data_IF_921852592625
#
_entry.id   IF_921852592625
#
_cell.length_a   1.000
_cell.length_b   1.000
_cell.length_c   1.000
_cell.angle_alpha   90.00
_cell.angle_beta   90.00
_cell.angle_gamma   90.00
#
_symmetry.space_group_name_H-M   'P 1'
#
loop_
_entity.id
_entity.type
_entity.pdbx_description
1 polymer ?
#
# COMPACT_ATOMS: atom_id res chain seq x y z
N UNK A 1 61.01 -85.53 13.09
CA UNK A 1 60.32 -86.89 13.34
C UNK A 1 58.76 -85.75 13.79
N UNK A 2 57.99 -85.98 12.52
CA UNK A 2 56.54 -85.37 12.53
C UNK A 2 56.60 -84.11 12.39
N UNK A 3 56.28 -84.10 11.00
CA UNK A 3 55.67 -82.78 9.83
C UNK A 3 53.89 -82.60 10.32
N UNK A 4 54.21 -80.65 10.85
CA UNK A 4 52.39 -80.06 11.00
C UNK A 4 52.43 -79.88 10.12
N UNK A 5 50.80 -80.06 9.62
CA UNK A 5 50.39 -79.54 8.47
C UNK A 5 49.57 -77.97 8.55
N UNK A 6 49.69 -77.45 8.96
CA UNK A 6 48.75 -75.69 9.02
C UNK A 6 48.31 -75.79 7.61
N UNK A 7 46.85 -75.75 7.48
CA UNK A 7 45.48 -75.08 6.91
C UNK A 7 45.35 -73.90 7.09
N UNK A 8 45.53 -73.20 6.01
CA UNK A 8 44.89 -72.05 5.90
C UNK A 8 43.22 -71.93 5.75
N UNK A 9 42.37 -71.29 6.49
CA UNK A 9 41.24 -71.06 6.34
C UNK A 9 40.83 -69.69 5.81
N UNK A 10 40.80 -69.25 4.52
CA UNK A 10 40.12 -68.08 4.38
C UNK A 10 38.76 -67.91 4.61
N UNK A 11 38.47 -66.52 5.62
CA UNK A 11 37.56 -65.80 5.52
C UNK A 11 37.37 -65.09 4.94
N UNK A 12 36.09 -65.04 3.77
CA UNK A 12 36.27 -64.02 2.90
C UNK A 12 34.69 -63.43 3.93
N UNK A 13 35.22 -62.12 4.17
CA UNK A 13 34.30 -61.34 4.82
C UNK A 13 33.55 -60.31 3.89
N UNK A 14 32.22 -60.89 3.74
CA UNK A 14 30.93 -60.11 2.74
C UNK A 14 31.20 -59.00 3.14
N UNK A 15 31.31 -57.35 3.20
CA UNK A 15 30.71 -56.17 3.26
C UNK A 15 29.77 -55.92 2.50
N UNK A 16 28.08 -56.64 3.14
CA UNK A 16 26.94 -56.07 2.66
C UNK A 16 26.88 -54.17 3.07
N UNK A 17 26.89 -53.61 1.79
CA UNK A 17 26.97 -52.09 1.71
C UNK A 17 25.33 -51.67 2.22
N UNK A 18 25.03 -51.80 3.22
CA UNK A 18 23.60 -50.85 3.31
C UNK A 18 23.37 -49.44 3.12
N UNK A 19 23.09 -49.44 1.53
CA UNK A 19 23.01 -47.70 1.57
C UNK A 19 21.65 -47.71 2.40
N UNK A 20 21.72 -46.90 3.46
CA UNK A 20 21.34 -45.81 4.06
C UNK A 20 20.31 -44.88 3.13
N UNK A 21 19.17 -44.96 2.05
CA UNK A 21 18.49 -44.38 1.49
C UNK A 21 18.22 -43.01 3.32
N UNK A 22 18.95 -42.02 2.70
CA UNK A 22 18.27 -40.73 3.14
C UNK A 22 16.76 -40.45 3.47
N UNK A 23 16.03 -40.56 3.66
CA UNK A 23 14.42 -40.48 3.92
C UNK A 23 14.61 -39.04 3.91
N UNK A 24 14.23 -38.32 2.70
CA UNK A 24 14.17 -36.70 3.05
C UNK A 24 13.08 -36.62 3.97
N UNK A 25 13.73 -35.89 5.11
CA UNK A 25 12.51 -35.46 6.45
C UNK A 25 11.27 -34.36 5.81
N UNK A 26 10.10 -34.90 6.04
CA UNK A 26 9.67 -34.03 5.38
C UNK A 26 9.72 -32.40 5.39
N UNK A 27 9.67 -31.65 4.50
CA UNK A 27 9.71 -30.03 4.98
C UNK A 27 8.65 -29.92 5.93
N UNK A 28 8.65 -29.52 6.75
CA UNK A 28 7.37 -28.84 8.17
C UNK A 28 6.94 -27.51 7.24
N UNK A 29 5.81 -28.34 6.70
CA UNK A 29 4.79 -27.07 6.29
C UNK A 29 4.97 -26.07 6.98
N UNK A 30 4.90 -24.95 7.00
CA UNK A 30 5.12 -23.53 7.87
C UNK A 30 3.41 -23.67 8.53
N UNK A 31 3.69 -23.31 9.59
CA UNK A 31 2.19 -23.28 9.93
C UNK A 31 1.41 -22.20 9.62
N UNK A 32 -0.03 -21.93 9.08
CA UNK A 32 -1.16 -21.16 8.38
C UNK A 32 -0.97 -20.16 8.86
N UNK A 33 -1.00 -18.92 8.35
CA UNK A 33 -0.58 -17.62 9.49
C UNK A 33 -1.38 -16.86 8.57
N UNK A 34 -2.06 -15.62 9.23
CA UNK A 34 -3.24 -14.69 8.52
C UNK A 34 -2.24 -13.40 8.78
N UNK A 35 -2.31 -12.79 7.76
CA UNK A 35 -1.51 -11.42 8.24
C UNK A 35 -2.82 -10.29 7.84
N UNK A 36 -3.25 -9.06 8.57
CA UNK A 36 -4.42 -8.44 8.22
C UNK A 36 -3.65 -6.83 8.27
N UNK A 37 -3.93 -6.56 7.01
CA UNK A 37 -3.35 -5.25 6.22
C UNK A 37 -3.73 -4.64 6.31
N UNK A 38 -4.08 -3.21 6.83
CA UNK A 38 -5.12 -2.03 6.32
C UNK A 38 -4.04 -1.25 5.30
N UNK A 39 -4.74 -0.43 4.49
CA UNK A 39 -4.05 0.05 3.30
C UNK A 39 -5.02 1.05 2.54
N UNK A 40 -4.36 1.99 2.61
CA UNK A 40 -4.79 3.16 1.47
C UNK A 40 -5.54 2.86 0.10
N UNK A 41 -6.67 3.38 0.00
CA UNK A 41 -7.71 2.72 -0.88
C UNK A 41 -7.20 2.72 -2.22
N UNK A 42 -6.48 3.49 -2.61
CA UNK A 42 -5.39 3.77 -4.10
C UNK A 42 -4.63 2.92 -3.98
N UNK A 43 -4.19 1.57 -3.10
CA UNK A 43 -3.50 0.85 -3.29
C UNK A 43 -4.27 -0.51 -3.87
N UNK A 44 -5.65 -0.51 -3.79
CA UNK A 44 -6.28 -1.42 -4.21
C UNK A 44 -6.07 -2.79 -5.26
N UNK A 45 -6.00 -1.94 -6.23
CA UNK A 45 -5.40 -3.25 -7.83
C UNK A 45 -3.98 -3.71 -7.40
N UNK A 46 -3.35 -2.66 -7.25
CA UNK A 46 -1.58 -2.86 -6.85
C UNK A 46 -1.64 -4.09 -5.66
N UNK A 47 -1.95 -3.96 -4.43
CA UNK A 47 -1.80 -4.80 -3.78
C UNK A 47 -3.03 -6.14 -3.86
N UNK A 48 -4.31 -6.24 -4.66
CA UNK A 48 -4.45 -7.44 -4.75
C UNK A 48 -3.74 -8.37 -5.81
N UNK A 49 -3.04 -7.54 -6.61
CA UNK A 49 -1.98 -8.25 -7.68
C UNK A 49 -0.75 -9.05 -6.98
N UNK A 50 -0.38 -8.09 -6.23
CA UNK A 50 1.05 -8.37 -5.27
C UNK A 50 0.83 -9.55 -4.51
N UNK A 51 -0.76 -9.88 -3.65
CA UNK A 51 -1.19 -10.79 -2.96
C UNK A 51 -0.96 -12.33 -3.48
N UNK A 52 -1.12 -11.97 -5.30
CA UNK A 52 -1.84 -13.02 -6.16
C UNK A 52 0.07 -13.61 -6.27
N UNK A 53 1.20 -12.85 -6.23
CA UNK A 53 2.35 -13.00 -6.08
C UNK A 53 3.04 -13.80 -5.05
N UNK A 54 2.21 -12.98 -4.31
CA UNK A 54 2.97 -13.45 -2.66
C UNK A 54 3.01 -14.68 -1.86
N UNK A 55 1.44 -15.03 -2.53
CA UNK A 55 1.24 -16.51 -2.70
C UNK A 55 1.96 -17.85 -3.24
N UNK A 56 2.56 -17.48 -4.29
CA UNK A 56 3.20 -18.50 -4.83
C UNK A 56 4.80 -18.37 -4.01
N UNK A 57 5.00 -17.62 -3.02
CA UNK A 57 6.38 -17.43 -2.47
C UNK A 57 5.91 -17.91 -0.78
N UNK A 58 4.65 -17.43 -0.65
CA UNK A 58 4.36 -17.72 0.83
C UNK A 58 3.54 -18.80 1.20
N UNK A 59 3.04 -19.40 1.02
CA UNK A 59 1.46 -19.83 0.41
C UNK A 59 0.74 -20.44 1.53
N UNK A 60 1.47 -20.92 2.82
CA UNK A 60 0.90 -20.36 4.30
C UNK A 60 0.10 -19.15 4.81
N UNK A 61 0.84 -18.43 4.08
CA UNK A 61 0.31 -16.88 4.47
C UNK A 61 -0.74 -16.13 3.56
N UNK A 62 -1.87 -16.11 4.48
CA UNK A 62 -3.12 -15.36 4.13
C UNK A 62 -3.26 -13.84 4.30
N UNK A 63 -3.53 -13.61 3.09
CA UNK A 63 -3.28 -11.63 3.34
C UNK A 63 -4.72 -11.53 3.33
N UNK A 64 -5.21 -10.66 4.49
CA UNK A 64 -6.46 -10.09 4.68
C UNK A 64 -6.01 -8.68 4.47
N UNK A 65 -7.23 -7.85 3.63
CA UNK A 65 -6.80 -6.42 3.60
C UNK A 65 -8.15 -5.41 3.80
N UNK A 66 -8.36 -4.66 4.46
CA UNK A 66 -8.92 -3.82 4.36
C UNK A 66 -8.11 -1.88 3.43
N UNK A 67 -8.88 -1.99 3.01
CA UNK A 67 -9.00 -0.67 1.76
C UNK A 67 -9.68 0.14 2.21
N UNK A 68 -9.21 1.62 2.97
CA UNK A 68 -10.22 2.36 3.33
C UNK A 68 -9.33 3.93 3.01
N UNK A 69 -9.96 4.76 3.24
CA UNK A 69 -8.88 6.14 3.69
C UNK A 69 -8.16 5.62 4.63
N UNK A 70 -6.87 6.37 4.75
CA UNK A 70 -6.07 6.10 5.56
C UNK A 70 -6.00 7.03 7.22
N UNK A 71 -6.99 7.89 6.87
CA UNK A 71 -7.51 8.53 8.04
C UNK A 71 -8.73 7.97 8.49
N UNK A 72 -9.57 7.09 7.93
CA UNK A 72 -10.70 5.89 8.74
C UNK A 72 -9.53 4.72 9.24
N UNK A 73 -8.72 4.48 8.44
CA UNK A 73 -7.96 3.59 9.06
C UNK A 73 -7.31 3.56 10.26
N UNK A 74 -6.66 4.52 10.36
CA UNK A 74 -5.65 5.59 11.53
C UNK A 74 -6.85 5.04 12.26
N UNK A 75 -8.17 5.71 12.51
CA UNK A 75 -9.54 5.76 13.22
C UNK A 75 -9.48 4.34 13.84
N UNK A 76 -9.51 3.44 12.95
CA UNK A 76 -10.17 2.20 13.79
C UNK A 76 -8.62 1.66 14.29
N UNK A 77 -7.56 1.83 14.15
CA UNK A 77 -5.99 1.26 14.36
C UNK A 77 -6.31 1.64 16.07
N UNK A 78 -6.45 3.52 15.99
CA UNK A 78 -6.76 3.61 17.40
C UNK A 78 -7.61 3.31 18.32
N UNK A 79 -9.08 2.97 17.97
CA UNK A 79 -10.10 2.07 18.32
C UNK A 79 -9.78 0.37 19.28
N UNK A 80 -8.65 0.22 18.35
CA UNK A 80 -8.08 -1.21 18.73
C UNK A 80 -8.27 -1.98 17.83
N UNK A 81 -8.55 -1.77 16.34
CA UNK A 81 -8.94 -2.78 15.31
C UNK A 81 -7.41 -3.93 15.02
N UNK A 82 -7.56 -5.13 15.30
CA UNK A 82 -6.40 -5.94 15.17
C UNK A 82 -6.41 -5.93 13.44
N UNK A 83 -4.63 -5.55 13.43
CA UNK A 83 -4.14 -5.43 12.19
C UNK A 83 -2.37 -5.48 12.25
N UNK A 84 -1.78 -6.30 11.12
CA UNK A 84 -0.45 -6.51 11.53
C UNK A 84 0.63 -5.10 11.14
N UNK A 85 -0.65 -4.70 9.27
CA UNK A 85 0.49 -3.67 8.92
C UNK A 85 -0.33 -2.51 8.65
N UNK A 86 -0.03 -1.29 8.29
CA UNK A 86 -0.01 -0.15 8.12
C UNK A 86 0.25 0.38 6.81
N UNK A 87 -0.39 0.80 5.31
CA UNK A 87 0.39 1.35 4.64
C UNK A 87 -0.64 2.77 4.16
N UNK A 88 -0.43 4.08 4.66
CA UNK A 88 -0.91 4.83 4.58
C UNK A 88 -0.21 5.79 3.44
N UNK A 89 -1.74 6.77 2.93
CA UNK A 89 -1.48 7.25 1.44
C UNK A 89 -0.87 9.41 1.93
N UNK A 90 -0.49 9.27 3.05
CA UNK A 90 0.18 10.26 3.64
C UNK A 90 1.01 10.05 4.62
N UNK A 91 1.76 10.78 5.10
CA UNK A 91 2.76 11.15 6.07
C UNK A 91 1.87 11.55 7.48
N UNK A 92 0.90 12.02 7.67
CA UNK A 92 0.27 12.71 8.84
C UNK A 92 -0.29 11.93 9.73
N UNK A 93 -0.82 10.58 8.87
CA UNK A 93 -1.86 9.20 9.30
C UNK A 93 -0.93 8.71 10.28
N UNK A 94 0.30 8.42 9.49
CA UNK A 94 1.67 7.34 10.12
C UNK A 94 2.14 8.21 11.36
N UNK A 95 2.48 9.68 10.89
CA UNK A 95 2.97 10.11 11.93
C UNK A 95 2.15 10.03 13.17
N UNK A 96 1.13 10.42 12.94
CA UNK A 96 -0.03 10.32 14.46
C UNK A 96 0.02 8.96 15.11
N UNK A 97 0.81 7.73 14.70
CA UNK A 97 0.43 6.52 15.21
C UNK A 97 1.61 6.08 16.23
N UNK A 98 3.00 7.47 15.61
CA UNK A 98 4.28 6.82 15.46
C UNK A 98 4.66 7.62 16.95
N UNK A 99 5.28 7.40 17.90
CA UNK A 99 5.99 7.85 18.94
C UNK A 99 7.22 8.16 18.84
N UNK A 100 8.16 7.69 17.39
CA UNK A 100 9.48 7.70 16.85
C UNK A 100 9.80 9.39 16.64
N UNK A 101 8.29 10.04 15.70
CA UNK A 101 8.64 11.16 15.36
C UNK A 101 8.02 12.28 16.15
N UNK A 102 7.97 12.47 17.36
CA UNK A 102 8.20 13.91 18.19
C UNK A 102 6.38 14.44 18.39
N UNK A 103 6.27 15.28 19.23
CA UNK A 103 5.29 15.15 19.54
C UNK A 103 4.31 16.41 18.75
N UNK A 104 5.04 17.23 17.86
CA UNK A 104 5.10 18.08 17.15
C UNK A 104 4.42 17.31 15.44
N UNK A 105 4.28 16.07 15.54
CA UNK A 105 4.06 15.24 14.57
C UNK A 105 2.85 14.12 14.94
N UNK A 106 3.10 14.24 16.48
CA UNK A 106 1.95 12.79 16.90
C UNK A 106 1.67 13.51 18.21
N UNK A 107 0.85 14.90 18.29
CA UNK A 107 0.12 15.49 19.15
C UNK A 107 -0.25 14.56 20.72
N UNK A 108 -0.82 13.75 19.73
CA UNK A 108 -1.97 12.38 21.09
C UNK A 108 -0.81 11.75 21.61
N UNK A 109 0.70 11.96 21.03
CA UNK A 109 1.94 10.78 21.78
C UNK A 109 1.45 9.36 21.45
N UNK A 110 0.98 8.80 20.48
CA UNK A 110 0.15 7.49 19.92
C UNK A 110 1.82 6.51 19.45
N UNK A 111 1.66 5.06 19.97
CA UNK A 111 2.67 4.21 20.01
C UNK A 111 2.16 3.15 19.58
N UNK A 112 1.18 3.20 18.43
CA UNK A 112 1.03 1.74 17.85
C UNK A 112 1.89 1.42 16.54
N UNK A 113 2.99 2.50 15.93
CA UNK A 113 4.02 1.83 15.13
C UNK A 113 5.40 0.74 15.59
N UNK A 114 5.20 -0.06 15.08
CA UNK A 114 6.44 -0.94 15.66
C UNK A 114 7.80 -0.35 15.32
N UNK A 115 8.70 -0.11 16.38
CA UNK A 115 9.82 0.82 16.04
C UNK A 115 10.51 0.18 14.98
N UNK A 116 11.27 0.87 14.36
CA UNK A 116 12.31 0.42 13.57
C UNK A 116 11.97 0.07 12.18
N UNK A 117 10.21 -0.55 12.04
CA UNK A 117 9.88 -0.74 10.79
C UNK A 117 9.41 -0.39 9.77
N UNK A 118 9.04 1.36 9.85
CA UNK A 118 8.79 2.44 9.09
C UNK A 118 9.55 2.70 8.04
N UNK A 119 9.02 2.31 6.88
CA UNK A 119 9.65 3.10 5.23
C UNK A 119 8.95 3.78 4.74
N UNK A 120 9.36 4.67 3.67
CA UNK A 120 7.95 5.34 2.45
C UNK A 120 8.45 4.11 1.38
N UNK A 121 7.60 3.57 1.31
CA UNK A 121 7.19 2.28 0.35
C UNK A 121 7.24 3.02 -1.06
N UNK A 122 6.39 4.21 -1.49
CA UNK A 122 5.85 4.66 -3.13
C UNK A 122 6.10 6.33 -2.71
N UNK A 123 5.88 6.91 -3.90
CA UNK A 123 5.65 7.77 -3.77
C UNK A 123 4.54 8.09 -4.88
N UNK A 124 3.52 9.35 -4.79
CA UNK A 124 2.26 9.77 -6.70
C UNK A 124 2.27 11.06 -6.68
N UNK A 125 1.60 10.84 -7.48
CA UNK A 125 1.10 12.22 -8.44
C UNK A 125 -0.52 12.70 -7.84
N UNK A 126 -0.45 13.95 -7.90
CA UNK A 126 -2.20 14.32 -7.49
C UNK A 126 -2.45 14.66 -8.65
N UNK A 127 -3.80 14.18 -9.25
CA UNK A 127 -4.05 14.81 -10.95
C UNK A 127 -5.83 15.30 -10.39
N UNK A 128 -5.82 16.39 -11.44
CA UNK A 128 -7.40 16.81 -11.46
C UNK A 128 -8.20 15.75 -13.05
N UNK A 129 -9.24 15.20 -12.69
CA UNK A 129 -9.67 14.09 -13.48
C UNK A 129 -11.29 14.60 -14.06
N UNK A 130 -11.18 14.62 -14.95
CA UNK A 130 -12.99 14.96 -15.97
C UNK A 130 -13.29 13.27 -16.13
N UNK A 131 -14.78 13.19 -16.37
CA UNK A 131 -15.52 12.12 -17.22
C UNK A 131 -14.75 12.22 -18.50
N UNK A 132 -14.62 10.80 -19.02
CA UNK A 132 -14.31 10.76 -20.59
C UNK A 132 -15.44 11.67 -21.71
N UNK A 133 -15.03 12.60 -22.48
CA UNK A 133 -15.23 13.15 -23.46
C UNK A 133 -16.06 14.23 -22.77
N UNK A 134 -16.19 15.07 -21.52
CA UNK A 134 -16.21 16.04 -20.84
C UNK A 134 -15.98 17.26 -21.71
N UNK A 135 -16.78 18.01 -22.78
CA UNK A 135 -16.87 19.15 -23.24
C UNK A 135 -17.05 20.41 -22.63
N UNK A 136 -16.49 20.31 -21.53
CA UNK A 136 -16.69 21.48 -20.10
C UNK A 136 -15.32 22.59 -20.37
N UNK A 137 -14.06 21.84 -21.09
CA UNK A 137 -13.19 22.72 -21.31
C UNK A 137 -12.40 23.12 -20.03
N UNK A 138 -12.27 22.06 -19.07
CA UNK A 138 -11.33 22.25 -17.83
C UNK A 138 -9.82 21.27 -17.79
N UNK A 139 -9.32 22.36 -17.80
CA UNK A 139 -7.89 22.18 -18.73
C UNK A 139 -6.70 21.99 -17.13
N UNK A 140 -7.33 23.02 -16.19
CA UNK A 140 -6.13 23.38 -15.26
C UNK A 140 -6.52 23.33 -13.66
N UNK A 141 -5.91 23.07 -12.92
CA UNK A 141 -6.56 23.51 -11.37
C UNK A 141 -6.97 24.80 -11.13
N UNK A 142 -6.68 25.76 -11.65
CA UNK A 142 -7.08 27.10 -11.29
C UNK A 142 -8.76 27.33 -11.91
N UNK A 143 -9.03 25.96 -13.43
CA UNK A 143 -10.64 26.31 -13.95
C UNK A 143 -11.71 25.74 -12.88
N UNK A 144 -10.97 25.22 -11.79
CA UNK A 144 -12.05 25.09 -10.85
C UNK A 144 -12.84 25.65 -9.99
N UNK A 145 -12.70 26.87 -10.04
CA UNK A 145 -12.79 28.24 -9.40
C UNK A 145 -13.62 29.44 -10.90
N UNK A 146 -13.93 28.67 -11.73
CA UNK A 146 -14.40 29.41 -12.99
C UNK A 146 -16.09 28.69 -13.12
N UNK A 147 -16.47 29.34 -14.13
CA UNK A 147 -18.00 28.93 -14.38
C UNK A 147 -18.21 27.70 -15.19
N UNK A 148 -16.90 26.88 -15.48
CA UNK A 148 -16.72 25.71 -16.10
C UNK A 148 -17.31 24.56 -15.13
N UNK A 149 -16.84 24.67 -14.01
CA UNK A 149 -16.91 23.91 -13.24
C UNK A 149 -18.20 24.52 -12.08
N UNK A 150 -19.34 22.98 -12.22
CA UNK A 150 -20.61 23.49 -11.31
C UNK A 150 -20.32 22.78 -9.77
N UNK A 151 -19.75 21.51 -9.88
CA UNK A 151 -19.49 20.80 -8.65
C UNK A 151 -17.80 19.95 -9.21
N UNK A 152 -17.67 19.63 -8.29
CA UNK A 152 -16.13 18.72 -8.55
C UNK A 152 -15.91 18.21 -7.05
N UNK A 153 -15.73 16.44 -7.34
CA UNK A 153 -15.53 15.63 -6.08
C UNK A 153 -14.15 15.63 -5.52
N UNK A 154 -14.20 15.76 -4.18
CA UNK A 154 -13.13 15.75 -3.82
C UNK A 154 -13.19 14.86 -2.05
N UNK A 155 -11.86 14.11 -1.65
CA UNK A 155 -11.72 13.35 -0.46
C UNK A 155 -11.90 14.07 0.86
N UNK A 156 -12.56 14.13 2.25
CA UNK A 156 -12.96 14.77 2.88
C UNK A 156 -11.60 15.07 3.73
N UNK A 157 -11.58 15.61 5.00
CA UNK A 157 -10.13 15.95 5.62
C UNK A 157 -9.59 14.47 5.88
N UNK A 158 -10.28 13.10 5.82
CA UNK A 158 -9.64 12.49 6.66
C UNK A 158 -8.85 11.44 5.31
N UNK A 159 -9.46 11.70 4.42
CA UNK A 159 -8.77 11.30 3.02
C UNK A 159 -7.35 12.17 2.55
N UNK A 160 -5.94 11.32 2.53
CA UNK A 160 -5.20 11.91 2.37
C UNK A 160 -4.89 12.78 1.00
N UNK A 161 -5.78 12.33 -0.20
CA UNK A 161 -5.54 12.77 -1.35
C UNK A 161 -6.50 14.75 -1.40
N UNK A 162 -7.64 14.41 -0.43
CA UNK A 162 -8.43 15.89 -0.04
C UNK A 162 -7.60 16.31 0.95
N UNK A 163 -6.68 16.48 1.88
CA UNK A 163 -5.69 17.03 2.58
C UNK A 163 -4.38 17.73 1.40
N UNK A 164 -4.42 17.00 0.42
CA UNK A 164 -3.24 17.38 -0.81
C UNK A 164 -4.11 18.38 -1.25
N UNK A 165 -5.18 18.03 -1.93
CA UNK A 165 -5.93 18.98 -2.54
C UNK A 165 -5.99 20.48 -1.79
N UNK A 166 -6.65 20.38 -0.61
CA UNK A 166 -6.92 21.71 0.05
C UNK A 166 -5.66 22.21 -0.26
N UNK A 167 -4.24 21.95 0.08
CA UNK A 167 -3.03 22.69 0.37
C UNK A 167 -3.38 22.96 -1.10
N UNK A 168 -3.44 22.57 -2.37
CA UNK A 168 -3.23 22.90 -3.56
C UNK A 168 -3.99 24.20 -3.80
N UNK A 169 -5.27 23.43 -3.74
CA UNK A 169 -6.18 25.03 -3.91
C UNK A 169 -6.28 26.24 -2.79
N UNK A 170 -5.63 26.16 -1.82
CA UNK A 170 -4.77 26.84 -0.88
C UNK A 170 -4.12 27.72 -1.75
N UNK A 171 -3.02 26.90 -2.12
CA UNK A 171 -1.94 27.67 -3.06
C UNK A 171 -2.33 28.60 -3.99
N UNK A 172 -3.29 28.49 -4.59
CA UNK A 172 -3.61 28.70 -5.44
C UNK A 172 -4.98 29.74 -5.54
N UNK A 173 -5.16 30.05 -4.04
CA UNK A 173 -6.18 30.96 -3.72
C UNK A 173 -7.56 30.67 -4.02
N UNK A 174 -8.12 29.74 -4.55
CA UNK A 174 -9.15 29.09 -4.74
C UNK A 174 -10.43 28.52 -3.83
N UNK A 175 -9.38 27.57 -2.42
CA UNK A 175 -10.09 27.07 -1.48
C UNK A 175 -11.49 27.99 -0.88
N UNK A 176 -11.23 29.11 -0.69
CA UNK A 176 -12.48 29.97 -0.28
C UNK A 176 -13.68 29.70 -0.39
N UNK A 177 -13.01 30.49 -2.06
CA UNK A 177 -14.28 30.42 -3.11
C UNK A 177 -14.87 29.45 -3.55
N UNK A 178 -14.11 28.17 -3.75
CA UNK A 178 -15.34 26.52 -3.89
C UNK A 178 -16.07 26.55 -2.98
N UNK A 179 -15.59 26.56 -1.46
CA UNK A 179 -16.54 26.74 -0.13
C UNK A 179 -17.95 27.83 -0.12
N UNK A 180 -17.69 28.44 -0.73
CA UNK A 180 -18.46 29.99 -0.31
C UNK A 180 -19.68 30.02 -1.67
N UNK A 181 -19.03 29.08 -2.80
CA UNK A 181 -19.82 28.67 -4.41
C UNK A 181 -20.55 27.35 -3.87
N UNK A 182 -20.54 26.53 -2.87
CA UNK A 182 -20.56 25.31 -2.47
C UNK A 182 -20.58 24.19 -3.88
N UNK A 183 -19.43 24.18 -4.53
CA UNK A 183 -19.03 23.38 -5.13
C UNK A 183 -17.95 21.92 -5.26
N UNK A 184 -17.90 22.00 -4.27
CA UNK A 184 -17.35 20.61 -3.58
C UNK A 184 -18.35 19.74 -2.86
N UNK A 185 -18.29 18.36 -3.65
CA UNK A 185 -18.70 16.90 -2.82
C UNK A 185 -17.58 16.51 -2.43
N UNK A 186 -17.86 15.58 -1.15
CA UNK A 186 -16.98 14.56 -0.54
C UNK A 186 -17.14 13.33 -0.69
N UNK A 187 -15.39 12.56 -0.91
CA UNK A 187 -16.05 10.81 -0.85
C UNK A 187 -15.27 10.43 0.56
N UNK A 188 -15.48 9.51 0.99
CA UNK A 188 -15.07 9.12 2.35
C UNK A 188 -13.69 8.77 2.28
N UNK A 189 -13.11 8.02 0.58
CA UNK A 189 -11.82 7.51 0.28
C UNK A 189 -12.04 8.25 -1.22
N UNK A 190 -10.41 7.99 -1.69
CA UNK A 190 -10.43 8.02 -2.89
C UNK A 190 -10.97 7.52 -4.37
N UNK A 191 -12.04 6.27 -4.38
CA UNK A 191 -11.97 5.59 -4.92
C UNK A 191 -13.52 6.22 -5.31
N UNK A 192 -14.05 6.57 -4.53
CA UNK A 192 -15.69 7.02 -3.67
C UNK A 192 -15.17 8.43 -5.08
N UNK A 193 -14.41 9.32 -5.03
CA UNK A 193 -14.06 10.01 -5.27
C UNK A 193 -13.87 10.09 -7.40
N UNK A 194 -13.13 8.68 -7.50
CA UNK A 194 -13.01 8.60 -8.96
C UNK A 194 -14.57 8.01 -9.64
N UNK A 195 -15.26 6.69 -8.63
CA UNK A 195 -16.60 6.89 -8.82
C UNK A 195 -17.53 8.04 -9.36
N UNK A 196 -17.22 9.07 -8.23
CA UNK A 196 -18.25 10.24 -8.86
C UNK A 196 -18.02 10.89 -10.26
N UNK A 197 -16.63 10.64 -10.53
CA UNK A 197 -16.39 11.35 -11.36
C UNK A 197 -16.73 10.41 -12.28
N UNK A 198 -16.33 8.94 -12.66
CA UNK A 198 -16.77 8.49 -13.73
C UNK A 198 -18.37 7.61 -13.95
N UNK A 199 -19.52 8.21 -12.73
CA UNK A 199 -20.62 8.75 -12.97
C UNK A 199 -21.00 9.68 -13.85
N UNK A 200 -20.11 10.58 -13.61
CA UNK A 200 -20.54 11.45 -14.38
C UNK A 200 -21.28 12.68 -13.48
N UNK A 201 -21.46 12.28 -12.29
CA UNK A 201 -22.38 12.93 -11.42
C UNK A 201 -21.61 14.39 -11.07
N UNK A 202 -20.32 14.29 -11.17
CA UNK A 202 -19.65 15.92 -10.87
C UNK A 202 -19.20 16.13 -12.31
N UNK A 203 -18.59 16.94 -12.67
CA UNK A 203 -17.89 17.47 -13.61
C UNK A 203 -15.77 17.15 -13.48
N UNK A 204 -15.41 17.11 -12.53
CA UNK A 204 -14.30 16.61 -12.21
C UNK A 204 -13.75 16.38 -10.89
N UNK A 205 -12.84 15.92 -10.76
CA UNK A 205 -12.42 15.50 -9.46
C UNK A 205 -10.86 15.18 -9.44
N UNK A 206 -10.46 15.16 -8.04
CA UNK A 206 -8.60 15.33 -7.44
C UNK A 206 -8.54 14.13 -7.08
N UNK A 207 -7.80 13.00 -7.81
CA UNK A 207 -7.41 11.88 -7.57
C UNK A 207 -5.47 11.16 -7.52
N UNK A 208 -5.06 10.11 -7.24
CA UNK A 208 -3.73 10.12 -7.72
C UNK A 208 -3.88 9.52 -9.08
N UNK A 209 -2.71 9.88 -9.86
CA UNK A 209 -2.60 8.85 -10.90
C UNK A 209 -2.33 7.69 -10.98
N UNK A 210 -2.17 6.64 -9.98
CA UNK A 210 -2.03 5.60 -9.69
C UNK A 210 -4.31 5.04 -9.59
N UNK A 211 -4.90 5.59 -9.53
CA UNK A 211 -5.96 5.22 -9.72
C UNK A 211 -6.47 5.44 -11.02
N UNK A 212 -6.23 6.37 -11.62
CA UNK A 212 -6.43 6.85 -13.19
C UNK A 212 -6.26 5.58 -13.81
N UNK A 213 -4.94 5.10 -14.00
CA UNK A 213 -4.74 3.53 -14.83
C UNK A 213 -5.28 2.75 -14.94
N UNK A 214 -6.11 2.38 -13.66
CA UNK A 214 -6.95 1.00 -13.68
C UNK A 214 -8.27 1.41 -14.11
N UNK A 215 -8.94 2.88 -14.13
CA UNK A 215 -9.87 3.83 -14.06
C UNK A 215 -10.63 3.37 -15.48
N UNK A 216 -11.81 3.52 -16.09
CA UNK A 216 -12.09 3.62 -16.86
C UNK A 216 -13.32 4.37 -17.20
N UNK A 217 -13.18 5.35 -18.34
CA UNK A 217 -14.61 6.98 -18.45
C UNK A 217 -14.42 7.98 -17.50
N UNK A 218 -12.91 8.13 -17.14
CA UNK A 218 -12.09 9.42 -16.91
C UNK A 218 -10.99 9.80 -17.63
N UNK A 219 -10.92 10.82 -17.98
CA UNK A 219 -9.27 11.93 -18.33
C UNK A 219 -8.58 12.56 -17.49
N UNK A 220 -7.13 12.35 -17.54
CA UNK A 220 -6.42 13.39 -16.82
C UNK A 220 -6.30 14.61 -17.51
N UNK A 221 -6.72 15.98 -17.11
CA UNK A 221 -6.55 16.91 -17.50
C UNK A 221 -5.21 18.24 -16.98
N UNK A 222 -4.84 17.38 -15.64
CA UNK A 222 -4.03 18.75 -15.35
C UNK A 222 -2.89 17.74 -14.00
N UNK A 223 -1.85 17.68 -13.98
CA UNK A 223 -0.93 17.50 -12.34
C UNK A 223 -1.16 18.70 -11.75
N UNK A 224 -1.19 18.67 -10.75
CA UNK A 224 -0.99 19.47 -9.68
C UNK A 224 -0.10 20.51 -9.73
N UNK A 225 0.31 21.81 -9.46
CA UNK A 225 1.57 22.82 -9.72
C UNK A 225 2.59 22.26 -8.86
N UNK A 226 3.41 22.28 -9.16
CA UNK A 226 4.83 21.88 -8.17
C UNK A 226 5.13 23.00 -7.19
N UNK A 227 4.87 22.31 -6.01
CA UNK A 227 5.15 22.76 -5.09
C UNK A 227 3.93 23.29 -4.02
N UNK A 228 2.64 23.00 -5.12
CA UNK A 228 1.69 23.34 -4.67
C UNK A 228 0.72 22.76 -3.17
N UNK A 229 2.01 21.04 -3.49
CA UNK A 229 1.66 20.71 -1.64
C UNK A 229 2.87 19.92 -1.40
N UNK A 230 2.48 19.33 -0.18
CA UNK A 230 4.05 18.37 -0.06
C UNK A 230 4.01 17.40 -0.70
N UNK A 231 5.43 16.35 -1.18
CA UNK A 231 5.33 15.46 -2.06
C UNK A 231 4.32 14.35 -1.11
N UNK A 232 3.97 13.24 -1.98
CA UNK A 232 2.76 12.50 -1.82
C UNK A 232 3.66 11.17 -1.39
N UNK A 233 3.81 10.58 -0.39
CA UNK A 233 4.71 9.89 0.12
C UNK A 233 3.92 8.66 0.74
N UNK A 234 3.92 7.23 0.80
CA UNK A 234 3.38 5.90 0.99
C UNK A 234 4.22 5.40 2.13
N UNK A 235 4.23 5.70 3.18
CA UNK A 235 4.43 5.47 4.64
C UNK A 235 4.19 3.24 4.71
N UNK A 236 4.95 2.49 5.01
CA UNK A 236 4.37 1.64 5.35
C UNK A 236 5.56 1.07 6.64
N UNK A 237 4.43 0.63 8.04
CA UNK A 237 4.95 0.19 9.02
C UNK A 237 4.45 -1.29 9.98
N UNK A 238 5.13 -2.41 10.41
CA UNK A 238 4.24 -3.17 11.32
C UNK A 238 3.57 -2.31 12.18
N UNK A 239 2.47 -3.00 12.96
CA UNK A 239 1.93 -2.38 14.23
C UNK A 239 2.00 -3.41 15.36
N UNK A 240 2.16 -2.84 16.53
CA UNK A 240 2.65 -3.29 17.56
C UNK A 240 1.47 -4.42 18.26
N UNK A 241 0.34 -4.45 17.62
CA UNK A 241 -0.46 -5.23 17.49
C UNK A 241 -0.38 -6.36 17.15
N UNK A 242 0.87 -6.96 15.86
CA UNK A 242 0.84 -7.98 15.23
C UNK A 242 1.71 -9.30 16.22
N UNK A 243 1.00 -10.37 16.03
CA UNK A 243 1.59 -11.62 16.80
C UNK A 243 2.42 -12.29 15.48
N UNK A 244 2.15 -11.84 14.68
CA UNK A 244 3.25 -12.74 13.49
C UNK A 244 4.40 -11.88 12.93
N UNK A 245 4.72 -11.37 14.01
CA UNK A 245 6.34 -10.28 13.30
C UNK A 245 6.95 -10.55 12.32
N UNK A 246 7.52 -11.92 12.28
CA UNK A 246 8.23 -12.53 11.12
C UNK A 246 7.34 -12.69 9.76
N UNK A 247 6.33 -12.58 9.53
CA UNK A 247 5.58 -12.63 8.11
C UNK A 247 5.38 -11.87 8.14
N UNK A 248 4.87 -10.75 8.47
CA UNK A 248 4.84 -9.11 8.75
C UNK A 248 5.80 -8.53 8.10
N UNK A 249 6.93 -8.97 8.37
CA UNK A 249 8.81 -8.10 8.01
C UNK A 249 8.86 -8.85 6.69
N UNK A 250 8.57 -10.31 6.44
CA UNK A 250 8.96 -11.12 5.32
C UNK A 250 7.84 -10.42 3.63
N UNK A 251 6.45 -9.91 4.15
CA UNK A 251 5.50 -9.40 3.57
C UNK A 251 6.13 -7.99 3.17
N UNK A 252 6.58 -7.31 3.86
CA UNK A 252 7.18 -5.83 3.80
C UNK A 252 8.04 -5.97 2.73
N UNK A 253 8.73 -7.16 3.35
CA UNK A 253 10.45 -7.08 2.22
C UNK A 253 10.41 -7.64 0.98
N UNK A 254 9.30 -8.54 0.91
CA UNK A 254 8.25 -8.63 -0.46
C UNK A 254 7.97 -7.76 -1.58
N UNK A 255 7.45 -6.53 -0.34
CA UNK A 255 7.15 -5.02 -1.02
C UNK A 255 7.46 -4.77 -1.74
N UNK A 256 9.11 -4.63 -1.53
CA UNK A 256 10.38 -3.83 -2.26
C UNK A 256 10.94 -4.36 -3.16
N UNK A 257 10.49 -5.97 -3.37
CA UNK A 257 11.14 -6.84 -4.68
C UNK A 257 10.87 -5.84 -5.47
N UNK A 258 11.96 -6.51 -6.90
CA UNK A 258 11.54 -6.04 -8.19
C UNK A 258 10.12 -6.49 -8.69
N UNK A 259 9.25 -7.76 -8.38
CA UNK A 259 8.10 -7.96 -8.82
C UNK A 259 6.87 -6.81 -8.50
N UNK A 260 7.03 -6.34 -7.10
CA UNK A 260 6.40 -5.91 -6.52
C UNK A 260 6.47 -4.28 -7.25
N UNK A 261 7.70 -3.84 -7.07
CA UNK A 261 8.30 -2.67 -8.20
C UNK A 261 7.55 -2.92 -9.17
N UNK A 262 7.81 -3.53 -10.16
CA UNK A 262 6.90 -3.63 -11.40
C UNK A 262 5.40 -3.05 -11.96
N UNK A 263 5.13 -4.04 -10.40
CA UNK A 263 3.52 -3.67 -10.18
C UNK A 263 3.27 -2.55 -9.89
N UNK A 264 3.83 -1.41 -9.18
CA UNK A 264 3.50 -0.49 -8.56
C UNK A 264 3.56 0.46 -9.79
N UNK A 265 4.60 0.12 -10.84
CA UNK A 265 4.92 1.31 -11.95
C UNK A 265 4.08 1.11 -12.34
N UNK A 266 3.43 -0.15 -13.18
CA UNK A 266 2.84 -0.19 -13.88
C UNK A 266 1.34 0.46 -13.59
N UNK A 267 0.99 0.51 -12.40
CA UNK A 267 -0.38 1.11 -12.04
C UNK A 267 -0.15 3.13 -12.18
N UNK A 268 1.41 2.93 -11.96
CA UNK A 268 1.79 4.69 -11.87
C UNK A 268 2.23 4.91 -10.76
N UNK A 269 1.98 4.02 -9.74
CA UNK A 269 3.17 4.60 -8.44
C UNK A 269 5.07 4.73 -8.80
N UNK A 270 5.23 5.37 -7.94
CA UNK A 270 6.62 5.70 -8.29
C UNK A 270 7.69 5.06 -7.15
N UNK A 271 8.55 4.17 -7.34
CA UNK A 271 8.95 3.61 -5.93
C UNK A 271 10.52 4.94 -5.61
N UNK A 272 10.69 5.40 -4.18
CA UNK A 272 11.84 5.94 -3.77
C UNK A 272 13.34 5.28 -4.32
N UNK A 273 13.78 6.33 -4.68
CA UNK A 273 15.80 5.61 -4.88
C UNK A 273 15.89 5.01 -3.02
N UNK A 274 16.17 3.92 -3.38
CA UNK A 274 16.87 3.55 -2.06
C UNK A 274 18.12 3.39 -1.71
#
# INVERSE_FOLDING_TARGET
MKKLLATLLSLTLMLSGYAALAEAAPTATAAPTELVVFAAASMTESLTKIAELYKAVAPNVTLTFNFDSSGTLQTQIEEGADADIFISAGQKQMNELDASVGTDKNPKAQDFVLQGTRFDLLTNTVVLIVPEGSTKGITSFEDVSTDKVRLIALGNSDVPVGQYTQDIFTSLGVWDKLNADQKITFGSNVKEVLSQVESGSVDCGVVYISDVTTAKGVTVVATAPEGSHKPVHYPAAMLKTTKNEQAANDFLAFLKGDECTKVFTDIGFQVPQR
#
